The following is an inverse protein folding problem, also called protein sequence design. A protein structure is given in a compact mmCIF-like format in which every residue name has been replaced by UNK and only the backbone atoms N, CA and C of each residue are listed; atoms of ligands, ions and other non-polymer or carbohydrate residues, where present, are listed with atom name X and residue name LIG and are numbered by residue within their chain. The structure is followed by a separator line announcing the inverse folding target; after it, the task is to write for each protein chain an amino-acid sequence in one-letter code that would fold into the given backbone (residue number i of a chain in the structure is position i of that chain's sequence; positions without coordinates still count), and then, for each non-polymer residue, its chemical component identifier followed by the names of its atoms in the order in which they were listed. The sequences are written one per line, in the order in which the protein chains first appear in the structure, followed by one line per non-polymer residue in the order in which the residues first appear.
data_IF_840237821871
#
_entry.id   IF_840237821871
#
_cell.length_a   1.000
_cell.length_b   1.000
_cell.length_c   1.000
_cell.angle_alpha   90.00
_cell.angle_beta   90.00
_cell.angle_gamma   90.00
#
_symmetry.space_group_name_H-M   'P 1'
#
loop_
_entity.id
_entity.type
_entity.pdbx_description
1 polymer ?
#
# COMPACT_ATOMS: atom_id res chain seq x y z
N UNK A 1 22.27 5.22 -11.73
CA UNK A 1 21.34 4.44 -12.81
C UNK A 1 20.18 4.34 -11.50
N UNK A 2 18.97 4.98 -12.00
CA UNK A 2 17.40 4.46 -11.48
C UNK A 2 17.32 3.41 -11.86
N UNK A 3 16.95 2.43 -10.68
CA UNK A 3 16.67 1.33 -10.52
C UNK A 3 14.95 1.51 -11.28
N UNK A 4 15.00 1.20 -12.81
CA UNK A 4 13.41 0.66 -13.33
C UNK A 4 12.46 0.01 -12.53
N UNK A 5 11.79 0.83 -11.47
CA UNK A 5 11.08 -0.46 -10.10
C UNK A 5 10.34 -0.28 -11.69
N UNK A 6 9.45 -1.86 -11.66
CA UNK A 6 9.18 -2.91 -12.28
C UNK A 6 7.38 -2.27 -12.03
N UNK A 7 7.12 -1.85 -13.10
CA UNK A 7 5.47 -1.24 -13.15
C UNK A 7 5.04 -2.17 -13.22
N UNK A 8 3.51 -2.74 -12.19
CA UNK A 8 2.46 -3.99 -12.83
C UNK A 8 1.90 -3.30 -14.15
N UNK A 9 1.06 -4.58 -14.74
CA UNK A 9 -0.08 -3.99 -15.97
C UNK A 9 -0.44 -2.76 -16.08
N UNK A 10 -0.96 -1.81 -15.42
CA UNK A 10 -1.39 -0.79 -14.98
C UNK A 10 -0.56 0.70 -14.98
N UNK A 11 0.60 0.42 -14.76
CA UNK A 11 2.01 1.49 -14.93
C UNK A 11 1.79 1.59 -13.18
N UNK A 12 1.29 1.12 -12.50
CA UNK A 12 1.32 1.80 -10.89
C UNK A 12 2.76 1.27 -10.06
N UNK A 13 3.54 1.94 -9.28
CA UNK A 13 4.68 1.81 -8.49
C UNK A 13 4.24 0.89 -7.75
N UNK A 14 5.25 -0.15 -7.41
CA UNK A 14 4.96 -1.09 -6.47
C UNK A 14 4.36 -1.47 -5.11
N UNK A 15 4.45 -0.04 -4.62
CA UNK A 15 3.84 0.64 -3.55
C UNK A 15 2.89 0.96 -3.70
N UNK A 16 2.25 1.00 -4.08
CA UNK A 16 0.56 1.65 -4.37
C UNK A 16 -0.06 -0.18 -4.55
N UNK A 17 0.24 -0.90 -3.92
CA UNK A 17 -0.58 -1.62 -3.39
C UNK A 17 0.24 -2.33 -2.38
N UNK A 18 -0.70 -2.64 -0.99
CA UNK A 18 -0.27 -3.15 -0.18
C UNK A 18 -0.34 -4.69 -0.34
N UNK A 19 1.12 -5.11 -0.80
CA UNK A 19 1.38 -6.34 -0.83
C UNK A 19 0.93 -7.55 -1.43
N UNK A 20 1.30 -8.84 -1.92
CA UNK A 20 1.27 -9.93 -2.55
C UNK A 20 0.49 -11.15 -1.60
N UNK A 21 -0.44 -11.82 -2.30
CA UNK A 21 -0.78 -12.89 -2.25
C UNK A 21 0.62 -13.89 -3.15
N UNK A 22 0.93 -13.68 -3.89
CA UNK A 22 1.93 -14.41 -4.70
C UNK A 22 3.15 -13.59 -4.90
N UNK A 23 4.57 -13.49 -4.82
CA UNK A 23 5.65 -12.66 -5.01
C UNK A 23 5.70 -12.37 -6.31
N UNK A 24 5.70 -13.32 -6.86
CA UNK A 24 6.49 -13.97 -8.69
C UNK A 24 5.06 -13.19 -9.40
N UNK A 25 4.09 -12.70 -9.13
CA UNK A 25 2.55 -12.88 -9.81
C UNK A 25 2.45 -10.99 -9.22
N UNK A 26 2.70 -10.46 -9.78
CA UNK A 26 2.25 -8.58 -9.57
C UNK A 26 0.55 -8.39 -9.36
N UNK A 27 0.31 -9.45 -10.73
CA UNK A 27 -1.61 -9.47 -10.68
C UNK A 27 -2.12 -9.86 -9.80
N UNK A 28 -1.31 -10.84 -8.49
CA UNK A 28 -1.88 -10.93 -7.50
C UNK A 28 -1.90 -9.99 -6.03
N UNK A 29 -1.39 -8.85 -6.02
CA UNK A 29 -0.71 -7.71 -5.61
C UNK A 29 -2.42 -7.18 -4.57
N UNK A 30 -2.95 -7.58 -3.69
CA UNK A 30 -4.55 -7.35 -3.18
C UNK A 30 -4.70 -6.49 -2.42
N UNK A 31 -4.02 -5.21 -2.06
CA UNK A 31 -4.94 -4.47 -1.14
C UNK A 31 -5.00 -2.51 -1.66
N UNK A 32 -6.43 -2.40 -2.61
CA UNK A 32 -6.00 -1.44 -3.06
C UNK A 32 -6.73 -0.20 -1.61
N UNK A 33 -5.55 0.15 -1.34
CA UNK A 33 -5.83 1.11 -0.31
C UNK A 33 -6.45 2.81 -1.20
N UNK A 34 -6.30 2.93 -2.71
CA UNK A 34 -6.88 3.70 -3.11
C UNK A 34 -7.92 3.25 -4.50
N UNK A 35 -9.25 4.32 -4.17
CA UNK A 35 -10.21 4.06 -5.44
C UNK A 35 -9.72 3.65 -6.58
N UNK A 36 -10.38 3.66 -7.68
CA UNK A 36 -10.38 3.26 -9.11
C UNK A 36 -9.65 4.35 -10.20
N UNK A 37 -10.21 5.52 -9.44
CA UNK A 37 -9.61 7.09 -10.06
C UNK A 37 -8.22 7.38 -9.57
N UNK A 38 -7.31 6.55 -9.08
CA UNK A 38 -6.13 6.66 -8.91
C UNK A 38 -5.00 6.61 -10.06
N UNK A 39 -6.02 5.99 -10.73
CA UNK A 39 -5.54 6.02 -12.81
C UNK A 39 -5.73 7.53 -13.52
N UNK A 40 -6.56 8.29 -12.75
CA UNK A 40 -6.22 9.62 -13.13
C UNK A 40 -5.08 10.56 -12.30
N UNK A 41 -5.19 9.85 -10.84
CA UNK A 41 -3.28 10.56 -10.85
C UNK A 41 -2.37 10.47 -11.15
N UNK A 42 -2.36 8.70 -11.86
CA UNK A 42 -0.93 8.48 -12.36
C UNK A 42 -0.79 9.18 -13.41
N UNK A 43 -2.17 9.68 -14.25
CA UNK A 43 -1.88 10.41 -15.62
C UNK A 43 -1.88 12.31 -15.18
N UNK A 44 -1.21 12.60 -14.14
CA UNK A 44 -1.38 14.08 -13.83
C UNK A 44 -2.61 14.68 -13.48
N UNK A 45 -3.73 13.88 -13.47
CA UNK A 45 -5.38 14.92 -13.63
C UNK A 45 -5.62 14.65 -12.21
N UNK A 46 -4.86 14.11 -11.34
CA UNK A 46 -5.92 14.19 -9.95
C UNK A 46 -4.57 13.92 -9.18
N UNK A 47 -4.70 14.55 -7.75
CA UNK A 47 -4.01 14.75 -6.75
C UNK A 47 -4.10 12.85 -5.93
N UNK A 48 -3.10 12.68 -5.59
CA UNK A 48 -3.00 10.97 -5.15
C UNK A 48 -3.94 10.76 -4.11
N UNK A 49 -3.95 11.85 -3.38
CA UNK A 49 -4.48 11.83 -1.87
C UNK A 49 -5.55 11.96 -2.15
N UNK A 50 -6.44 12.23 -2.85
CA UNK A 50 -7.57 12.54 -3.29
C UNK A 50 -8.36 11.39 -3.35
N UNK A 51 -7.57 10.29 -3.90
CA UNK A 51 -7.66 8.60 -4.63
C UNK A 51 -7.76 8.12 -3.28
N UNK A 52 -7.65 8.47 -2.00
CA UNK A 52 -7.34 7.09 -1.07
C UNK A 52 -8.88 6.85 -0.57
N UNK A 53 -8.92 5.52 -0.81
CA UNK A 53 -9.88 4.52 -0.07
C UNK A 53 -9.58 4.42 1.57
N UNK A 54 -9.96 4.85 2.40
CA UNK A 54 -9.50 4.83 4.03
C UNK A 54 -10.05 3.36 4.28
N UNK A 55 -11.53 2.50 3.74
CA UNK A 55 -11.48 1.18 4.15
C UNK A 55 -11.07 0.38 3.62
N UNK A 56 -10.18 0.67 2.07
CA UNK A 56 -8.80 -0.12 1.72
C UNK A 56 -7.89 0.31 3.09
N UNK A 57 -7.51 1.40 3.23
CA UNK A 57 -6.38 1.55 4.17
C UNK A 57 -6.38 0.77 5.70
N UNK A 58 -7.75 0.96 5.98
CA UNK A 58 -7.36 0.11 7.52
C UNK A 58 -7.15 -1.44 7.21
N UNK A 59 -7.97 -1.54 5.74
CA UNK A 59 -7.27 -3.25 5.76
C UNK A 59 -5.78 -3.74 5.04
N UNK A 60 -5.26 -2.42 4.39
CA UNK A 60 -3.60 -2.48 4.16
C UNK A 60 -3.05 -2.34 5.14
N UNK A 61 -3.51 -1.91 6.44
CA UNK A 61 -2.30 -1.79 8.00
C UNK A 61 -2.97 -3.00 8.55
N UNK A 62 -4.13 -4.05 8.88
CA UNK A 62 -4.42 -4.97 9.28
C UNK A 62 -3.76 -6.18 8.99
N UNK A 63 -3.05 -6.07 7.30
CA UNK A 63 -2.73 -7.31 6.40
C UNK A 63 -1.05 -6.96 7.07
N UNK A 64 -0.68 -6.00 7.66
CA UNK A 64 0.72 -6.05 8.26
C UNK A 64 0.82 -6.42 9.58
N UNK A 65 -0.17 -6.34 10.36
CA UNK A 65 -0.39 -6.94 11.36
C UNK A 65 0.41 -8.42 11.73
N UNK A 66 0.59 -8.85 13.12
CA UNK A 66 1.03 -10.25 13.03
C UNK A 66 -0.02 -11.15 13.12
N UNK A 67 -1.14 -10.65 12.89
CA UNK A 67 -2.80 -11.41 13.09
C UNK A 67 -3.22 -11.50 11.71
N UNK A 68 -2.62 -10.63 10.51
CA UNK A 68 -3.25 -10.12 9.32
C UNK A 68 -4.44 -10.12 9.17
N UNK A 69 -5.06 -9.91 7.63
CA UNK A 69 -6.12 -9.30 7.94
C UNK A 69 -6.96 -10.28 7.36
N UNK A 70 -8.35 -10.78 8.42
CA UNK A 70 -8.55 -12.40 7.93
C UNK A 70 -8.39 -13.49 8.65
N UNK A 71 -6.95 -13.22 9.35
CA UNK A 71 -6.53 -14.37 9.54
C UNK A 71 -5.34 -14.79 9.04
N UNK A 72 -5.18 -14.18 7.35
CA UNK A 72 -4.04 -14.57 6.72
C UNK A 72 -3.12 -13.24 6.94
N UNK A 73 -1.48 -13.47 7.00
CA UNK A 73 -0.81 -12.94 6.72
C UNK A 73 -0.15 -12.59 5.92
N UNK A 74 0.25 -11.23 5.44
CA UNK A 74 0.92 -11.37 4.19
C UNK A 74 2.33 -11.89 4.36
N UNK A 75 2.60 -12.77 3.25
CA UNK A 75 3.71 -13.14 3.10
C UNK A 75 5.13 -12.40 1.81
N UNK A 76 5.65 -11.19 3.11
CA UNK A 76 6.59 -10.86 2.61
C UNK A 76 8.03 -10.74 2.92
N UNK A 77 8.82 -10.11 2.68
CA UNK A 77 10.19 -9.87 3.59
C UNK A 77 10.46 -8.89 4.40
N UNK A 78 10.54 -8.91 5.87
CA UNK A 78 10.66 -7.54 6.77
C UNK A 78 11.34 -6.36 6.15
N UNK A 79 11.46 -5.97 4.94
CA UNK A 79 12.19 -5.04 4.57
C UNK A 79 11.08 -4.38 4.04
N UNK A 80 10.37 -5.54 2.83
CA UNK A 80 9.12 -4.90 2.52
C UNK A 80 7.95 -4.38 3.17
N UNK A 81 7.80 -5.12 4.20
CA UNK A 81 6.89 -4.98 5.47
C UNK A 81 6.88 -3.52 5.85
N UNK A 82 8.28 -3.05 6.27
CA UNK A 82 8.80 -2.00 6.30
C UNK A 82 8.71 -0.43 5.53
N UNK A 83 8.80 -0.91 4.36
CA UNK A 83 8.23 -0.25 3.15
C UNK A 83 7.04 0.14 3.11
N UNK A 84 6.39 -0.79 3.11
CA UNK A 84 4.49 -0.97 2.98
C UNK A 84 4.32 -0.02 4.03
N UNK A 85 4.55 -0.51 5.23
CA UNK A 85 4.21 0.69 6.43
C UNK A 85 4.49 2.07 6.71
N UNK A 86 6.15 2.33 5.77
CA UNK A 86 6.51 4.02 5.62
C UNK A 86 5.80 4.59 4.58
N UNK A 87 5.17 3.75 3.52
CA UNK A 87 4.35 4.56 2.39
C UNK A 87 2.58 4.72 3.13
N UNK A 88 2.24 3.78 3.92
CA UNK A 88 0.60 3.82 4.77
C UNK A 88 0.99 4.90 5.84
N UNK A 89 1.79 4.91 6.17
CA UNK A 89 1.95 5.91 7.44
C UNK A 89 2.29 7.64 7.00
N UNK A 90 2.82 7.66 5.89
CA UNK A 90 2.70 8.89 4.76
C UNK A 90 2.00 9.34 4.30
N UNK A 91 0.57 8.54 4.58
CA UNK A 91 -0.63 8.82 4.18
C UNK A 91 -1.67 9.22 4.77
N UNK A 92 -1.32 8.95 6.02
CA UNK A 92 -1.83 9.05 7.75
C UNK A 92 -1.22 10.80 7.97
N UNK A 93 -0.30 10.98 7.70
CA UNK A 93 0.79 11.96 8.21
C UNK A 93 -0.11 13.31 7.30
N UNK A 94 -0.07 12.84 5.78
CA UNK A 94 -0.38 13.82 4.75
C UNK A 94 -1.90 13.70 5.20
N UNK A 95 -2.87 13.39 5.46
CA UNK A 95 -4.51 13.75 6.09
C UNK A 95 -4.31 14.33 7.29
N UNK A 96 -3.29 14.52 7.98
CA UNK A 96 -3.47 14.70 9.52
C UNK A 96 -4.35 13.98 9.93
N UNK A 97 -3.99 12.66 9.82
CA UNK A 97 -4.96 11.67 11.11
C UNK A 97 -3.76 10.80 11.93
N UNK A 98 -3.95 10.46 12.83
CA UNK A 98 -3.12 9.75 13.75
C UNK A 98 -2.78 8.58 13.16
N UNK A 99 -1.33 7.83 13.45
CA UNK A 99 -1.11 6.88 12.75
C UNK A 99 -1.87 5.53 14.20
N UNK A 100 -2.13 4.45 13.39
CA UNK A 100 -3.00 3.00 13.87
C UNK A 100 -1.86 2.46 14.45
N UNK A 101 -1.64 2.20 15.72
CA UNK A 101 -0.42 1.55 16.77
C UNK A 101 -0.06 0.19 15.65
N UNK A 102 -0.40 -0.25 14.71
CA UNK A 102 0.59 -1.51 13.88
C UNK A 102 1.31 -0.25 12.50
N UNK A 103 0.94 0.81 12.19
CA UNK A 103 2.47 1.53 11.42
C UNK A 103 2.88 2.09 12.71
N UNK A 104 2.75 2.41 13.67
CA UNK A 104 3.57 3.34 14.34
C UNK A 104 4.60 2.40 15.68
N UNK A 105 4.55 0.93 15.58
CA UNK A 105 5.41 -0.15 15.43
C UNK A 105 6.42 -0.39 14.77
N UNK A 106 5.88 -0.25 13.42
CA UNK A 106 7.12 -0.49 12.23
C UNK A 106 7.67 0.85 11.87
N UNK A 107 7.83 2.03 12.37
CA UNK A 107 7.74 3.32 11.56
C UNK A 107 8.61 4.46 12.39
#
# INVERSE_FOLDING_TARGET
MKASQAKTKEGLPKEAFAIAANPEDPDTWQLPHHKKSISRALRGRLDIEETLDWAGMDMAVAALSPGGYGGRRVVASPEEILEAAAHLAEHYRKAGKPLPDTLAALV
#
